data_IF_449779199380
#
_entry.id   IF_449779199380
#
_cell.length_a   1.000
_cell.length_b   1.000
_cell.length_c   1.000
_cell.angle_alpha   90.00
_cell.angle_beta   90.00
_cell.angle_gamma   90.00
#
_symmetry.space_group_name_H-M   'P 1'
#
loop_
_entity.id
_entity.type
_entity.pdbx_description
1 polymer ?
#
# COMPACT_ATOMS: atom_id res chain seq x y z
N UNK A 1 -19.05 -23.19 -5.48
CA UNK A 1 -19.31 -23.61 -4.23
C UNK A 1 -19.11 -25.20 -3.89
N UNK A 2 -18.66 -25.62 -2.48
CA UNK A 2 -18.23 -26.59 -2.23
C UNK A 2 -19.35 -27.81 -1.71
N UNK A 3 -19.39 -28.83 -2.28
CA UNK A 3 -20.63 -30.24 -1.39
C UNK A 3 -20.10 -29.67 -0.03
N UNK A 4 -21.04 -29.78 0.72
CA UNK A 4 -21.81 -29.86 2.36
C UNK A 4 -21.98 -31.20 2.17
N UNK A 5 -20.84 -32.23 3.54
CA UNK A 5 -21.41 -32.95 3.63
C UNK A 5 -22.57 -33.02 5.19
N UNK A 6 -23.46 -33.48 5.05
CA UNK A 6 -24.73 -33.31 6.08
C UNK A 6 -24.87 -35.26 6.67
N UNK A 7 -24.96 -34.58 8.11
CA UNK A 7 -24.68 -36.06 9.14
C UNK A 7 -25.77 -35.53 9.97
N UNK A 8 -27.01 -36.57 10.31
CA UNK A 8 -27.61 -36.52 11.76
C UNK A 8 -28.73 -37.23 11.96
N UNK A 9 -29.61 -37.37 12.36
CA UNK A 9 -30.39 -37.93 13.27
C UNK A 9 -32.20 -37.19 12.68
N UNK A 10 -32.80 -37.73 12.18
CA UNK A 10 -34.30 -37.88 11.79
C UNK A 10 -35.03 -37.93 12.86
N UNK A 11 -36.50 -37.50 13.38
CA UNK A 11 -37.52 -38.42 14.18
C UNK A 11 -37.36 -38.54 15.34
N UNK A 12 -36.03 -37.97 15.80
CA UNK A 12 -35.45 -39.02 17.19
C UNK A 12 -36.60 -38.76 18.61
N UNK A 13 -37.25 -39.69 18.95
CA UNK A 13 -38.27 -39.57 19.91
C UNK A 13 -37.66 -38.98 21.69
N UNK A 14 -38.71 -37.80 21.84
CA UNK A 14 -38.45 -37.09 22.78
C UNK A 14 -39.44 -37.54 23.94
N UNK A 15 -40.64 -37.98 23.25
CA UNK A 15 -41.46 -38.92 24.69
C UNK A 15 -42.37 -40.06 24.36
N UNK A 16 -43.55 -40.62 24.97
CA UNK A 16 -43.63 -41.45 24.68
C UNK A 16 -42.72 -42.78 25.60
N UNK A 17 -42.86 -44.36 24.52
CA UNK A 17 -42.74 -45.81 25.30
C UNK A 17 -40.78 -45.41 25.29
N UNK A 18 -40.63 -45.24 23.47
CA UNK A 18 -39.08 -45.60 22.80
C UNK A 18 -38.26 -44.13 22.86
N UNK A 19 -38.74 -43.64 24.39
CA UNK A 19 -37.81 -41.87 24.24
C UNK A 19 -36.26 -41.99 24.07
N UNK A 20 -35.84 -41.59 23.87
CA UNK A 20 -34.28 -41.69 23.88
C UNK A 20 -33.45 -42.72 23.34
N UNK A 21 -34.21 -43.47 22.44
CA UNK A 21 -33.95 -44.66 22.02
C UNK A 21 -33.44 -43.80 20.26
N UNK A 22 -32.40 -44.81 19.53
CA UNK A 22 -32.22 -44.64 18.31
C UNK A 22 -32.37 -45.51 17.63
N UNK A 23 -32.46 -46.59 18.29
CA UNK A 23 -32.86 -47.71 17.10
C UNK A 23 -34.30 -48.50 17.56
N UNK A 24 -35.04 -48.31 18.73
CA UNK A 24 -36.35 -48.59 18.56
C UNK A 24 -37.73 -48.31 18.31
N UNK A 25 -37.08 -47.16 18.07
CA UNK A 25 -38.21 -46.04 17.47
C UNK A 25 -38.40 -46.57 15.68
N UNK A 26 -39.40 -47.25 15.28
CA UNK A 26 -38.83 -47.40 13.37
C UNK A 26 -39.37 -45.95 12.54
N UNK A 27 -39.72 -44.85 13.22
CA UNK A 27 -39.35 -43.31 12.64
C UNK A 27 -37.95 -42.99 13.02
N UNK A 28 -37.42 -43.56 13.71
CA UNK A 28 -36.06 -42.33 14.07
C UNK A 28 -35.03 -43.13 12.62
N UNK A 29 -34.54 -42.17 12.07
CA UNK A 29 -33.67 -42.31 10.62
C UNK A 29 -32.17 -41.80 11.31
N UNK A 30 -31.17 -42.37 10.70
CA UNK A 30 -29.70 -41.71 10.68
C UNK A 30 -29.61 -41.38 9.08
N UNK A 31 -28.78 -39.93 9.21
CA UNK A 31 -29.00 -39.51 7.64
C UNK A 31 -27.80 -39.17 7.34
N UNK A 32 -27.06 -39.41 5.97
CA UNK A 32 -25.71 -38.84 5.63
C UNK A 32 -26.57 -38.35 3.92
N UNK A 33 -25.97 -37.11 4.21
CA UNK A 33 -26.20 -36.47 2.55
C UNK A 33 -25.63 -35.81 2.22
N UNK A 34 -25.59 -35.25 1.01
CA UNK A 34 -24.36 -34.20 -0.05
C UNK A 34 -25.73 -33.03 -0.14
N UNK A 35 -25.30 -31.77 0.10
CA UNK A 35 -25.95 -30.44 -0.56
C UNK A 35 -24.84 -29.88 -1.24
N UNK A 36 -25.45 -28.93 -2.39
CA UNK A 36 -24.60 -27.92 -2.86
C UNK A 36 -25.08 -27.00 -3.59
N UNK A 37 -25.12 -25.77 -3.36
CA UNK A 37 -25.63 -24.57 -3.85
C UNK A 37 -24.95 -24.56 -5.10
N UNK A 38 -25.92 -24.33 -6.00
CA UNK A 38 -25.33 -23.67 -7.52
C UNK A 38 -25.70 -22.63 -8.10
N UNK A 39 -24.74 -21.49 -7.88
CA UNK A 39 -25.06 -20.21 -8.15
C UNK A 39 -24.80 -19.82 -9.73
N UNK A 40 -26.04 -19.06 -10.00
CA UNK A 40 -26.10 -18.81 -11.31
C UNK A 40 -25.31 -18.67 -12.00
N UNK A 41 -25.14 -18.93 -13.43
CA UNK A 41 -23.90 -18.63 -14.55
C UNK A 41 -23.54 -17.05 -14.27
N UNK A 42 -24.27 -16.50 -14.31
CA UNK A 42 -24.46 -15.14 -14.15
C UNK A 42 -23.64 -14.29 -13.01
N UNK A 43 -24.00 -14.46 -11.72
CA UNK A 43 -23.60 -14.43 -10.72
C UNK A 43 -21.82 -15.05 -11.10
N UNK A 44 -21.72 -16.35 -11.20
CA UNK A 44 -20.27 -17.18 -11.48
C UNK A 44 -19.37 -16.01 -11.84
N UNK A 45 -19.96 -15.67 -13.34
CA UNK A 45 -19.13 -14.53 -13.84
C UNK A 45 -19.39 -13.42 -13.70
N UNK A 46 -20.29 -12.41 -12.92
CA UNK A 46 -19.70 -11.59 -12.42
C UNK A 46 -19.25 -11.29 -11.33
N UNK A 47 -19.35 -12.60 -10.40
CA UNK A 47 -17.99 -12.58 -8.99
C UNK A 47 -16.66 -12.58 -9.60
N UNK A 48 -16.59 -13.27 -10.90
CA UNK A 48 -14.83 -13.46 -11.52
C UNK A 48 -14.13 -11.62 -11.73
N UNK A 49 -15.51 -11.19 -12.98
CA UNK A 49 -15.18 -9.93 -13.26
C UNK A 49 -14.89 -9.10 -12.40
N UNK A 50 -15.41 -9.14 -11.24
CA UNK A 50 -15.34 -8.20 -9.84
C UNK A 50 -13.61 -8.55 -9.11
N UNK A 51 -13.92 -9.85 -9.14
CA UNK A 51 -12.53 -10.38 -8.61
C UNK A 51 -11.07 -9.37 -9.48
N UNK A 52 -11.25 -9.72 -11.27
CA UNK A 52 -10.62 -9.50 -12.21
C UNK A 52 -10.04 -8.14 -12.17
N UNK A 53 -11.32 -7.07 -11.68
CA UNK A 53 -11.10 -5.55 -11.93
C UNK A 53 -10.38 -5.20 -11.10
N UNK A 54 -10.56 -6.05 -9.63
CA UNK A 54 -10.42 -5.59 -8.41
C UNK A 54 -8.66 -5.83 -8.62
N UNK A 55 -8.33 -6.88 -9.12
CA UNK A 55 -6.63 -7.41 -9.07
C UNK A 55 -6.19 -5.81 -10.38
N UNK A 56 -6.33 -5.35 -11.71
CA UNK A 56 -6.48 -4.54 -12.34
C UNK A 56 -6.42 -2.88 -11.59
N UNK A 57 -7.02 -2.96 -10.36
CA UNK A 57 -7.30 -1.67 -9.85
C UNK A 57 -5.78 -1.53 -9.03
N UNK A 58 -5.73 -2.70 -8.08
CA UNK A 58 -4.90 -2.89 -7.06
C UNK A 58 -3.04 -2.30 -8.05
N UNK A 59 -3.04 -3.36 -9.36
CA UNK A 59 -2.07 -3.16 -10.12
C UNK A 59 -1.95 -2.25 -10.37
N UNK A 60 -2.92 -1.33 -11.18
CA UNK A 60 -2.74 0.60 -11.19
C UNK A 60 -2.48 1.32 -9.95
N UNK A 61 -2.60 1.42 -9.18
CA UNK A 61 -2.50 1.56 -7.85
C UNK A 61 -1.26 1.50 -7.23
N UNK A 62 -0.36 0.53 -7.51
CA UNK A 62 0.89 -0.05 -7.52
C UNK A 62 1.94 0.89 -8.19
N UNK A 63 1.48 0.75 -9.08
CA UNK A 63 2.53 1.68 -10.34
C UNK A 63 2.13 2.86 -9.96
N UNK A 64 1.11 3.71 -9.70
CA UNK A 64 1.38 4.88 -9.13
C UNK A 64 2.20 5.00 -8.18
N UNK A 65 1.82 4.33 -6.40
CA UNK A 65 2.64 4.39 -5.43
C UNK A 65 4.37 3.61 -5.85
N UNK A 66 4.76 3.14 -7.07
CA UNK A 66 6.05 3.06 -6.96
C UNK A 66 6.61 4.44 -7.80
N UNK A 67 6.36 5.02 -8.71
CA UNK A 67 6.12 6.38 -8.78
C UNK A 67 6.55 6.98 -7.65
N UNK A 68 5.55 7.30 -6.74
CA UNK A 68 5.25 8.27 -5.38
C UNK A 68 6.42 7.87 -4.95
N UNK A 69 7.18 6.56 -4.56
CA UNK A 69 8.60 6.33 -3.77
C UNK A 69 9.27 6.63 -4.70
N UNK A 70 9.41 6.61 -5.83
CA UNK A 70 10.84 6.77 -6.82
C UNK A 70 10.79 8.53 -6.52
N UNK A 71 9.62 8.93 -6.93
CA UNK A 71 9.74 10.61 -6.93
C UNK A 71 9.99 10.72 -5.27
N UNK A 72 9.58 10.27 -4.14
CA UNK A 72 9.89 10.99 -2.68
C UNK A 72 11.56 10.23 -2.50
N UNK A 73 12.17 9.48 -3.09
CA UNK A 73 13.62 8.76 -3.08
C UNK A 73 14.66 10.05 -3.20
N UNK A 74 14.01 9.94 -4.63
CA UNK A 74 14.70 11.06 -5.63
C UNK A 74 15.31 12.47 -4.75
N UNK A 75 13.19 13.12 -3.90
CA UNK A 75 13.81 14.37 -3.42
C UNK A 75 14.36 14.39 -2.03
N UNK A 76 14.22 13.81 -1.45
CA UNK A 76 15.06 12.57 -0.47
C UNK A 76 16.60 13.08 -0.60
N UNK A 77 16.97 12.18 -1.78
CA UNK A 77 18.41 12.21 -2.43
C UNK A 77 19.27 13.79 -2.59
N UNK A 78 17.88 14.63 -3.54
CA UNK A 78 18.66 15.79 -3.97
C UNK A 78 18.87 16.41 -2.86
N UNK A 79 17.64 16.73 -1.85
CA UNK A 79 17.68 17.65 -0.19
C UNK A 79 18.92 17.43 0.15
N UNK A 80 18.83 15.15 0.70
CA UNK A 80 20.52 15.53 1.35
C UNK A 80 21.75 15.94 0.78
N UNK A 81 21.78 15.63 -0.75
CA UNK A 81 23.12 15.86 -1.26
C UNK A 81 23.50 17.10 -1.71
N UNK A 82 21.70 17.93 -1.83
CA UNK A 82 22.24 19.88 -1.79
C UNK A 82 22.99 20.14 -0.20
N UNK A 83 22.65 19.83 1.02
CA UNK A 83 23.21 20.14 2.12
C UNK A 83 24.43 19.92 2.13
N UNK A 84 24.59 18.66 2.35
CA UNK A 84 26.23 18.37 1.84
C UNK A 84 27.08 19.18 1.15
N UNK A 85 26.56 19.51 0.05
CA UNK A 85 27.32 20.46 -1.05
C UNK A 85 27.35 21.76 -0.26
N UNK A 86 26.40 22.59 0.23
CA UNK A 86 26.32 23.49 0.67
C UNK A 86 27.63 23.70 2.05
N UNK A 87 27.33 22.31 2.85
CA UNK A 87 28.17 22.36 4.21
C UNK A 87 29.99 22.36 3.71
N UNK A 88 29.98 21.62 2.41
CA UNK A 88 31.49 22.10 1.87
C UNK A 88 32.11 23.11 1.42
N UNK A 89 30.93 24.14 1.08
CA UNK A 89 31.44 25.11 0.99
C UNK A 89 32.52 26.15 1.94
N UNK A 90 31.31 25.83 3.08
CA UNK A 90 31.86 26.75 4.44
C UNK A 90 32.90 26.28 4.89
N UNK A 91 34.41 25.45 4.66
CA UNK A 91 35.64 25.59 4.77
C UNK A 91 35.87 26.60 3.72
N UNK A 92 35.50 26.92 2.62
CA UNK A 92 36.36 27.95 2.21
C UNK A 92 35.96 29.47 2.31
N UNK A 93 34.34 30.02 2.82
CA UNK A 93 33.89 30.52 3.29
C UNK A 93 34.79 31.10 5.26
N UNK A 94 34.98 30.18 5.23
CA UNK A 94 36.36 30.66 6.58
C UNK A 94 37.56 30.61 6.21
N UNK A 95 37.60 30.18 5.03
CA UNK A 95 39.36 31.03 4.56
C UNK A 95 39.18 31.78 4.42
N UNK A 96 38.28 32.34 3.15
CA UNK A 96 38.03 33.80 3.37
C UNK A 96 37.41 34.67 4.25
N UNK A 97 37.04 34.59 5.25
CA UNK A 97 36.84 35.38 6.65
C UNK A 97 38.62 35.68 7.70
N UNK A 98 39.20 34.34 7.66
CA UNK A 98 40.87 34.57 7.89
C UNK A 98 41.22 35.19 7.16
N UNK A 99 41.04 35.54 6.38
CA UNK A 99 41.98 36.45 5.10
C UNK A 99 41.72 38.09 5.34
N UNK A 100 39.93 38.34 5.48
CA UNK A 100 39.57 39.20 6.17
C UNK A 100 40.15 39.81 7.19
N UNK A 101 40.08 38.86 8.46
CA UNK A 101 40.78 39.42 10.06
C UNK A 101 41.89 39.80 9.50
N UNK A 102 42.77 38.98 9.04
CA UNK A 102 44.44 39.22 8.57
C UNK A 102 44.85 40.42 8.19
N UNK A 103 43.71 40.73 7.36
CA UNK A 103 43.65 42.41 6.46
C UNK A 103 43.33 43.47 7.13
N UNK A 104 42.10 43.22 8.40
CA UNK A 104 41.83 43.87 9.23
C UNK A 104 43.03 44.18 10.28
N UNK A 105 43.48 42.81 10.88
CA UNK A 105 44.39 43.61 11.84
C UNK A 105 45.99 44.03 11.00
N UNK A 106 46.19 44.00 9.56
CA UNK A 106 47.12 44.53 9.06
C UNK A 106 46.81 46.33 9.01
N UNK A 107 46.26 46.28 8.89
CA UNK A 107 45.54 48.09 8.70
C UNK A 107 45.17 48.35 9.89
N UNK A 108 44.73 47.83 10.85
CA UNK A 108 44.93 48.27 12.29
C UNK A 108 46.57 48.87 12.68
N UNK A 109 47.36 47.97 12.78
CA UNK A 109 48.61 47.69 12.79
C UNK A 109 49.18 49.09 11.90
N UNK A 110 48.77 49.20 10.96
CA UNK A 110 49.58 50.21 10.06
C UNK A 110 48.83 51.87 10.21
N UNK A 111 47.76 51.50 10.99
CA UNK A 111 47.12 52.66 11.50
C UNK A 111 45.90 53.79 10.01
N UNK A 112 45.93 53.16 9.08
CA UNK A 112 44.58 52.70 8.07
C UNK A 112 43.50 52.33 8.60
N UNK A 113 43.23 51.61 9.72
CA UNK A 113 41.65 50.84 10.02
C UNK A 113 41.38 51.52 11.88
N UNK A 114 40.45 51.41 12.32
CA UNK A 114 40.25 51.69 13.88
C UNK A 114 40.47 50.10 14.56
N UNK A 115 41.06 50.27 15.74
CA UNK A 115 40.70 49.42 16.61
C UNK A 115 38.97 48.74 16.32
N UNK A 116 38.35 49.10 16.56
CA UNK A 116 36.78 48.88 16.29
C UNK A 116 36.53 48.11 15.11
N UNK A 117 37.01 48.40 13.89
CA UNK A 117 36.98 47.57 12.93
C UNK A 117 37.19 46.07 12.81
N UNK A 118 38.55 45.59 13.88
CA UNK A 118 38.26 44.28 14.15
C UNK A 118 37.08 43.44 15.01
N UNK A 119 35.83 43.86 14.87
CA UNK A 119 35.00 43.12 15.56
C UNK A 119 33.99 42.82 14.48
N UNK A 120 33.98 43.43 13.08
CA UNK A 120 33.61 42.95 11.60
C UNK A 120 33.88 41.38 11.20
N UNK A 121 35.12 40.96 11.75
CA UNK A 121 35.77 39.73 11.21
C UNK A 121 35.18 38.37 12.28
N UNK A 122 34.71 39.07 13.08
CA UNK A 122 34.54 38.37 14.67
C UNK A 122 33.15 38.14 14.36
N UNK A 123 32.61 38.69 13.88
CA UNK A 123 31.16 38.90 13.89
C UNK A 123 30.45 37.80 12.32
N UNK A 124 31.35 37.77 11.40
CA UNK A 124 30.80 37.50 10.60
C UNK A 124 31.37 36.15 10.68
N UNK A 125 32.60 35.41 11.34
CA UNK A 125 33.10 34.49 11.76
C UNK A 125 31.63 33.44 12.56
N UNK A 126 31.34 34.91 13.18
CA UNK A 126 29.93 33.92 14.36
C UNK A 126 28.71 33.54 13.57
N UNK A 127 28.78 34.53 12.43
CA UNK A 127 27.28 33.89 11.82
C UNK A 127 27.61 33.28 10.66
N UNK A 128 28.88 32.64 10.61
CA UNK A 128 29.22 31.22 9.52
C UNK A 128 29.19 30.39 10.74
N UNK A 129 29.49 29.76 11.82
CA UNK A 129 29.54 29.36 12.45
C UNK A 129 27.96 28.73 12.97
N UNK A 130 26.61 29.67 13.17
CA UNK A 130 25.41 29.51 13.41
C UNK A 130 24.99 29.07 12.24
N UNK A 131 25.38 29.66 10.85
CA UNK A 131 25.00 29.08 9.82
C UNK A 131 25.23 27.53 9.56
N UNK A 132 26.42 27.21 9.82
CA UNK A 132 26.86 26.02 9.76
C UNK A 132 26.03 24.81 10.88
N UNK A 133 25.93 25.12 12.20
CA UNK A 133 25.54 24.07 12.68
C UNK A 133 23.99 23.87 12.64
N UNK A 134 23.12 25.25 11.72
CA UNK A 134 21.89 24.88 11.12
C UNK A 134 22.20 23.83 9.93
N UNK A 135 23.00 23.98 9.32
CA UNK A 135 23.37 22.81 8.27
C UNK A 135 23.50 21.50 8.51
N UNK A 136 24.31 21.39 9.86
CA UNK A 136 24.38 20.08 10.53
C UNK A 136 23.36 19.66 11.04
N UNK A 137 22.17 20.39 11.37
CA UNK A 137 20.97 19.60 11.58
C UNK A 137 20.13 19.92 10.85
N UNK A 138 20.29 20.34 9.64
CA UNK A 138 19.15 20.15 8.35
C UNK A 138 20.19 18.85 7.46
N UNK A 139 21.22 18.41 7.73
CA UNK A 139 22.02 17.58 7.05
C UNK A 139 21.68 15.89 7.61
N UNK A 140 21.30 16.22 9.19
CA UNK A 140 20.98 14.87 9.86
C UNK A 140 19.57 15.11 9.78
N UNK A 141 18.53 15.93 9.59
CA UNK A 141 17.15 15.34 9.37
C UNK A 141 17.20 15.29 7.58
N UNK A 142 17.44 15.50 6.32
CA UNK A 142 17.87 15.06 5.25
C UNK A 142 18.29 13.71 4.94
N UNK A 143 19.48 13.33 5.73
CA UNK A 143 19.60 11.72 5.49
C UNK A 143 18.57 10.98 6.97
N UNK A 144 17.93 10.85 7.28
CA UNK A 144 17.05 10.73 8.22
C UNK A 144 15.68 10.44 7.58
N UNK A 145 15.65 11.43 6.87
CA UNK A 145 14.18 11.27 5.58
C UNK A 145 14.62 10.10 4.41
N UNK A 146 16.14 10.30 3.74
CA UNK A 146 16.48 9.52 3.07
C UNK A 146 16.21 8.20 3.35
N UNK A 147 16.89 7.86 4.61
CA UNK A 147 17.15 6.27 5.19
C UNK A 147 15.49 5.75 5.09
N UNK A 148 14.37 6.61 5.39
CA UNK A 148 13.20 6.52 5.03
C UNK A 148 13.10 5.55 3.86
N UNK A 149 13.53 5.57 3.12
CA UNK A 149 13.39 5.15 1.60
C UNK A 149 14.76 3.89 1.17
N UNK A 150 15.64 3.98 1.80
CA UNK A 150 16.66 3.19 1.23
C UNK A 150 17.59 2.81 2.21
N UNK A 151 17.12 2.53 3.29
CA UNK A 151 17.33 2.25 4.64
C UNK A 151 18.76 2.56 5.08
N UNK A 152 19.99 1.68 5.29
CA UNK A 152 21.08 1.95 6.02
C UNK A 152 22.26 2.92 4.97
N UNK A 153 21.66 2.07 3.55
CA UNK A 153 22.42 2.78 2.30
C UNK A 153 22.39 4.37 2.43
N UNK A 154 21.25 5.33 2.84
CA UNK A 154 21.26 6.31 3.30
C UNK A 154 22.47 6.96 3.84
N UNK A 155 23.43 6.31 4.54
CA UNK A 155 24.63 6.70 5.39
C UNK A 155 25.61 6.59 4.33
N UNK A 156 26.00 5.77 3.38
CA UNK A 156 26.99 5.60 2.46
C UNK A 156 27.23 7.35 2.10
N UNK A 157 28.33 7.24 1.15
CA UNK A 157 29.08 9.10 0.45
C UNK A 157 27.61 8.98 -0.39
N UNK A 158 27.16 10.33 -0.94
CA UNK A 158 26.34 10.32 -1.69
C UNK A 158 27.53 10.98 -3.16
N UNK A 159 27.34 10.08 -4.19
CA UNK A 159 27.80 10.05 -5.09
C UNK A 159 26.79 10.67 -6.14
N UNK A 160 27.36 11.27 -7.16
CA UNK A 160 26.97 12.34 -8.38
C UNK A 160 26.78 13.45 -8.46
N UNK A 161 25.49 14.07 -9.47
CA UNK A 161 25.72 15.69 -9.36
C UNK A 161 24.17 16.12 -9.82
N UNK A 162 23.30 17.08 -9.28
CA UNK A 162 22.15 17.09 -9.31
C UNK A 162 21.49 17.27 -10.52
N UNK A 163 20.30 16.61 -10.42
CA UNK A 163 19.46 16.18 -12.05
C UNK A 163 19.40 17.81 -13.05
N UNK A 164 19.91 17.72 -14.13
CA UNK A 164 19.30 18.45 -14.92
C UNK A 164 18.29 18.31 -15.90
N UNK A 165 16.69 18.46 -15.61
CA UNK A 165 15.66 18.32 -16.70
C UNK A 165 15.23 19.41 -17.54
N UNK A 166 15.24 19.12 -18.35
CA UNK A 166 14.56 19.69 -19.50
C UNK A 166 13.10 19.68 -20.16
N UNK A 167 12.68 20.69 -19.89
CA UNK A 167 10.82 20.73 -19.90
C UNK A 167 10.78 21.07 -21.28
N UNK A 168 9.77 20.07 -21.47
CA UNK A 168 8.66 20.18 -23.16
C UNK A 168 7.73 20.60 -22.84
N UNK A 169 7.30 21.73 -23.21
CA UNK A 169 5.94 21.63 -22.96
C UNK A 169 4.98 21.39 -23.52
N UNK A 170 5.36 21.38 -24.87
CA UNK A 170 4.70 20.48 -26.04
C UNK A 170 4.31 19.26 -25.74
N UNK A 171 4.64 18.38 -25.64
CA UNK A 171 4.80 16.81 -25.21
C UNK A 171 3.58 16.96 -23.54
N UNK A 172 3.16 18.04 -22.75
CA UNK A 172 2.68 17.62 -21.95
C UNK A 172 1.12 17.78 -22.07
N UNK A 173 0.65 17.66 -22.86
CA UNK A 173 -1.07 17.96 -23.03
C UNK A 173 -1.31 16.54 -23.81
N UNK A 174 -0.51 15.66 -24.79
CA UNK A 174 -0.74 14.50 -25.18
C UNK A 174 -0.20 13.44 -24.41
N UNK A 175 0.74 13.87 -23.14
CA UNK A 175 0.72 12.74 -22.12
C UNK A 175 0.08 12.97 -21.06
N UNK A 176 -0.41 13.81 -21.12
CA UNK A 176 -1.77 13.66 -19.56
C UNK A 176 -2.31 12.95 -19.50
N UNK A 177 -3.14 12.22 -20.69
CA UNK A 177 -3.81 11.10 -20.54
C UNK A 177 -3.41 9.87 -19.78
N UNK A 178 -1.75 9.77 -20.74
CA UNK A 178 -0.99 8.36 -20.06
C UNK A 178 -0.75 8.64 -18.63
N UNK A 179 -1.32 9.96 -17.87
CA UNK A 179 -0.17 10.20 -16.65
C UNK A 179 -1.11 9.10 -15.23
N UNK A 180 -0.40 8.54 -14.86
CA UNK A 180 -0.10 7.21 -13.72
C UNK A 180 -1.61 7.11 -13.06
N UNK A 181 -1.94 8.39 -12.09
CA UNK A 181 -2.69 8.58 -11.90
C UNK A 181 -3.65 8.88 -12.52
N UNK A 182 -4.37 9.75 -13.34
CA UNK A 182 -5.55 9.68 -14.21
C UNK A 182 -5.63 7.94 -15.21
N UNK A 183 -4.31 7.34 -15.36
CA UNK A 183 -4.77 6.00 -15.94
C UNK A 183 -5.29 4.98 -14.69
N UNK A 184 -5.18 5.60 -13.69
CA UNK A 184 -5.95 4.60 -12.33
C UNK A 184 -7.05 4.46 -12.25
N UNK A 185 -7.69 6.08 -12.94
CA UNK A 185 -9.54 5.80 -13.42
C UNK A 185 -10.00 5.15 -13.89
N UNK A 186 -9.37 4.26 -14.97
CA UNK A 186 -9.92 3.40 -16.06
C UNK A 186 -10.15 2.40 -15.24
N UNK A 187 -9.51 1.68 -14.57
CA UNK A 187 -9.80 0.02 -13.82
C UNK A 187 -10.52 0.47 -12.79
N UNK A 188 -10.89 1.65 -11.97
CA UNK A 188 -11.48 1.95 -11.04
C UNK A 188 -12.79 1.94 -11.83
N UNK A 189 -13.46 2.55 -12.65
CA UNK A 189 -14.55 2.53 -13.64
C UNK A 189 -15.10 1.33 -14.06
N UNK A 190 -13.77 0.49 -14.09
CA UNK A 190 -14.31 -0.84 -14.71
C UNK A 190 -14.73 -2.08 -13.57
N UNK A 191 -14.08 -1.44 -12.09
CA UNK A 191 -14.39 -2.31 -10.88
C UNK A 191 -15.91 -1.63 -10.15
N UNK A 192 -15.87 -0.50 -10.92
CA UNK A 192 -17.74 0.43 -10.61
C UNK A 192 -18.63 -0.79 -11.26
N UNK A 193 -18.37 -0.97 -12.43
CA UNK A 193 -19.06 -1.15 -13.31
C UNK A 193 -19.15 -3.13 -13.12
N UNK A 194 -18.43 -3.98 -12.83
CA UNK A 194 -18.44 -4.84 -12.50
C UNK A 194 -19.19 -5.39 -11.21
N UNK A 195 -19.57 -4.61 -10.04
CA UNK A 195 -20.24 -4.03 -9.19
C UNK A 195 -21.85 -3.76 -9.53
N UNK A 196 -21.87 -3.26 -10.40
CA UNK A 196 -22.99 -2.60 -10.71
C UNK A 196 -23.74 -4.25 -11.36
N UNK A 197 -22.54 -4.97 -12.11
CA UNK A 197 -22.98 -5.96 -13.19
C UNK A 197 -23.90 -7.20 -12.13
N UNK A 198 -22.77 -7.05 -11.13
CA UNK A 198 -22.81 -8.45 -9.96
C UNK A 198 -24.23 -7.81 -9.39
N UNK A 199 -24.72 -6.92 -8.69
CA UNK A 199 -25.51 -6.29 -7.95
C UNK A 199 -27.35 -6.64 -8.80
N UNK A 200 -26.82 -6.82 -10.21
CA UNK A 200 -27.53 -7.11 -11.27
C UNK A 200 -28.23 -8.29 -11.18
N UNK A 201 -26.80 -9.11 -11.37
CA UNK A 201 -26.80 -10.70 -11.28
C UNK A 201 -27.89 -10.90 -10.34
N UNK A 202 -27.69 -10.73 -8.94
CA UNK A 202 -28.20 -11.24 -7.65
C UNK A 202 -29.75 -11.08 -7.50
N UNK A 203 -30.52 -10.32 -8.87
CA UNK A 203 -31.67 -10.70 -9.09
C UNK A 203 -32.29 -11.92 -9.44
N UNK A 204 -30.98 -12.99 -10.32
CA UNK A 204 -31.46 -14.28 -10.77
C UNK A 204 -31.40 -15.19 -9.31
N UNK A 205 -32.16 -16.31 -10.12
CA UNK A 205 -32.52 -17.23 -9.07
C UNK A 205 -31.45 -18.16 -8.86
N UNK A 206 -30.71 -18.60 -7.84
CA UNK A 206 -29.58 -19.74 -7.59
C UNK A 206 -30.73 -21.01 -7.61
N UNK A 207 -29.60 -22.21 -7.80
CA UNK A 207 -30.94 -23.36 -7.25
C UNK A 207 -29.72 -23.90 -6.61
N UNK A 208 -30.09 -24.98 -5.81
CA UNK A 208 -29.68 -26.26 -4.95
C UNK A 208 -30.15 -27.52 -5.71
N UNK A 209 -28.86 -28.83 -4.91
CA UNK A 209 -29.44 -29.86 -4.75
C UNK A 209 -28.73 -30.80 -3.52
N UNK A 210 -29.60 -31.55 -3.54
CA UNK A 210 -29.49 -32.55 -2.03
C UNK A 210 -29.86 -34.26 -2.31
N UNK A 211 -28.91 -34.96 -1.86
CA UNK A 211 -28.83 -36.53 -2.06
C UNK A 211 -28.71 -36.36 -0.53
N UNK A 212 -29.59 -37.53 -0.04
CA UNK A 212 -29.32 -37.94 1.57
C UNK A 212 -29.50 -39.27 0.73
N UNK A 213 -29.02 -40.04 1.72
CA UNK A 213 -29.31 -41.67 2.23
C UNK A 213 -29.60 -41.59 3.43
N UNK A 214 -30.85 -42.76 4.04
CA UNK A 214 -31.40 -42.49 5.19
C UNK A 214 -31.31 -43.95 5.35
N UNK A 215 -30.57 -44.55 6.58
CA UNK A 215 -30.96 -45.83 7.56
C UNK A 215 -32.06 -45.96 8.60
N UNK A 216 -32.47 -46.71 8.54
CA UNK A 216 -33.35 -46.89 9.50
C UNK A 216 -33.76 -47.99 10.01
N UNK A 217 -34.51 -48.42 11.50
CA UNK A 217 -34.24 -49.75 11.74
C UNK A 217 -34.92 -50.92 11.29
N UNK A 218 -34.29 -51.83 11.90
CA UNK A 218 -34.19 -53.14 11.06
C UNK A 218 -35.09 -54.12 10.32
N UNK A 219 -36.38 -53.30 10.80
CA UNK A 219 -37.38 -54.01 10.18
C UNK A 219 -37.88 -53.61 8.55
N UNK A 220 -37.53 -52.32 8.24
CA UNK A 220 -37.29 -51.43 7.47
C UNK A 220 -36.46 -50.92 6.57
N UNK A 221 -36.58 -50.72 5.14
CA UNK A 221 -35.85 -50.13 3.99
C UNK A 221 -34.90 -49.23 4.33
N UNK A 222 -34.03 -48.99 3.43
CA UNK A 222 -33.24 -47.62 3.59
C UNK A 222 -34.22 -46.67 2.55
N UNK A 223 -33.85 -45.33 2.65
CA UNK A 223 -34.61 -44.51 2.14
C UNK A 223 -33.28 -43.65 1.24
N UNK A 224 -33.56 -42.92 0.20
CA UNK A 224 -32.82 -42.30 -0.50
C UNK A 224 -33.60 -40.93 -1.07
N UNK A 225 -33.54 -39.95 -0.96
CA UNK A 225 -34.05 -38.49 -0.87
C UNK A 225 -32.93 -37.49 -2.24
N UNK A 226 -33.91 -37.38 -2.67
CA UNK A 226 -33.53 -36.26 -3.83
C UNK A 226 -34.30 -34.84 -3.68
N UNK A 227 -33.64 -33.84 -3.84
CA UNK A 227 -33.99 -32.60 -3.14
C UNK A 227 -33.84 -31.65 -4.15
N UNK A 228 -34.30 -30.74 -5.06
CA UNK A 228 -33.66 -29.53 -5.98
C UNK A 228 -34.77 -28.22 -5.20
N UNK A 229 -34.20 -27.02 -4.92
CA UNK A 229 -34.56 -25.73 -4.75
C UNK A 229 -34.52 -25.17 -5.96
N UNK A 230 -35.18 -23.92 -6.32
CA UNK A 230 -34.73 -22.68 -7.54
C UNK A 230 -35.51 -21.71 -6.77
#
# INVERSE_FOLDING_TARGET
>A
PDPKLLLGVQNYPVGGPDRWSIDQDFMTMQMVGVRQEMPNSDKRKARIEVADAAVERAAAQRRVERLNVRQSTALAWISSYSVERKDALFQDFYKENRLLSDTVRAQIAGGRAQPADAVTPKQEAARLAEQQDDLIQQRRQARAALKRWIGPAANDELVGRLPEWSVDTSGYSHNLQHHPELAAFAPMTREAQAKVREAVSEKQSDWSWELDYQHRGRAFGDMVSVQLSW
#
